data_IF_518224701069
#
_entry.id   IF_518224701069
#
_cell.length_a   1.000
_cell.length_b   1.000
_cell.length_c   1.000
_cell.angle_alpha   90.00
_cell.angle_beta   90.00
_cell.angle_gamma   90.00
#
_symmetry.space_group_name_H-M   'P 1'
#
loop_
_entity.id
_entity.type
_entity.pdbx_description
1 polymer ?
#
# COMPACT_ATOMS: atom_id res chain seq x y z
N UNK A 1 -27.08 16.99 40.71
CA UNK A 1 -26.04 15.66 40.61
C UNK A 1 -26.38 14.99 38.88
N UNK A 2 -25.52 14.49 38.09
CA UNK A 2 -25.80 14.16 36.92
C UNK A 2 -25.37 15.06 35.66
N UNK A 3 -24.08 15.14 35.81
CA UNK A 3 -22.85 14.96 35.26
C UNK A 3 -22.52 14.47 33.36
N UNK A 4 -21.98 15.55 33.02
CA UNK A 4 -20.73 15.08 32.19
C UNK A 4 -20.85 13.88 31.26
N UNK A 5 -21.80 14.17 30.13
CA UNK A 5 -22.23 13.00 29.09
C UNK A 5 -22.04 13.51 27.83
N UNK A 6 -21.97 14.51 27.48
CA UNK A 6 -22.06 15.30 25.65
C UNK A 6 -20.67 14.98 25.35
N UNK A 7 -19.62 15.35 26.43
CA UNK A 7 -17.94 15.74 25.72
C UNK A 7 -17.54 14.32 25.31
N UNK A 8 -17.97 13.05 25.97
CA UNK A 8 -17.59 11.90 25.41
C UNK A 8 -17.84 11.73 24.14
N UNK A 9 -18.65 12.28 23.93
CA UNK A 9 -19.01 11.67 22.32
C UNK A 9 -18.55 12.77 21.33
N UNK A 10 -18.42 13.51 21.50
CA UNK A 10 -17.22 14.07 20.74
C UNK A 10 -15.92 13.75 20.18
N UNK A 11 -15.05 13.06 21.42
CA UNK A 11 -13.66 13.20 21.42
C UNK A 11 -13.65 11.36 20.73
N UNK A 12 -14.52 10.70 20.77
CA UNK A 12 -15.03 9.51 19.86
C UNK A 12 -14.31 9.95 17.81
N UNK A 13 -15.01 10.51 17.53
CA UNK A 13 -15.23 11.14 15.88
C UNK A 13 -13.94 12.02 15.50
N UNK A 14 -13.22 12.08 16.33
CA UNK A 14 -12.03 12.27 15.69
C UNK A 14 -10.54 11.40 15.38
N UNK A 15 -10.85 10.03 15.70
CA UNK A 15 -10.20 8.93 15.11
C UNK A 15 -10.37 9.31 13.63
N UNK A 16 -9.08 9.94 13.23
CA UNK A 16 -8.84 9.75 11.53
C UNK A 16 -8.22 8.48 11.12
N UNK A 17 -9.22 7.69 10.96
CA UNK A 17 -8.73 6.63 9.87
C UNK A 17 -7.31 6.75 9.16
N UNK A 18 -6.12 6.99 10.34
CA UNK A 18 -4.82 6.89 9.64
C UNK A 18 -5.19 5.71 8.84
N UNK A 19 -5.23 5.83 7.26
CA UNK A 19 -4.72 4.33 6.30
C UNK A 19 -3.70 3.97 6.44
N UNK A 20 -3.48 2.71 7.19
CA UNK A 20 -2.38 2.29 6.98
C UNK A 20 -1.53 2.22 5.57
N UNK A 21 -0.32 2.73 5.85
CA UNK A 21 0.20 3.01 4.17
C UNK A 21 0.30 1.62 4.02
N UNK A 22 -0.87 1.08 2.37
CA UNK A 22 -0.44 0.08 1.99
C UNK A 22 0.42 -1.02 2.46
N UNK A 23 0.66 -2.05 2.22
CA UNK A 23 1.28 -3.12 2.95
C UNK A 23 2.41 -3.09 1.86
N UNK A 24 3.56 -2.46 2.38
CA UNK A 24 4.75 -2.39 0.92
C UNK A 24 5.44 -3.66 1.63
N UNK A 25 5.76 -4.56 0.38
CA UNK A 25 7.13 -5.80 0.29
C UNK A 25 7.80 -5.26 -0.39
N UNK A 26 9.25 -6.02 -0.08
CA UNK A 26 10.22 -5.15 -0.78
C UNK A 26 11.11 -6.41 -1.23
N UNK A 27 11.23 -6.64 -3.21
CA UNK A 27 11.74 -7.72 -3.58
C UNK A 27 13.12 -7.32 -4.11
N UNK A 28 14.28 -7.68 -3.38
CA UNK A 28 15.75 -6.84 -3.75
C UNK A 28 16.13 -7.58 -4.86
N UNK A 29 17.06 -6.81 -5.55
CA UNK A 29 17.47 -7.02 -6.59
C UNK A 29 18.72 -8.68 -6.76
N UNK A 30 18.60 -9.07 -7.38
CA UNK A 30 19.14 -10.55 -7.71
C UNK A 30 20.67 -9.90 -8.31
N UNK A 31 21.19 -9.02 -8.66
CA UNK A 31 22.05 -8.61 -9.05
C UNK A 31 22.58 -6.75 -8.49
N UNK A 32 23.51 -6.50 -9.15
CA UNK A 32 23.99 -4.85 -8.38
C UNK A 32 22.59 -4.23 -8.97
N UNK A 33 21.86 -3.48 -8.21
CA UNK A 33 20.89 -2.72 -8.14
C UNK A 33 20.71 -1.31 -8.71
N UNK A 34 20.66 -1.63 -10.18
CA UNK A 34 20.46 -0.18 -10.99
C UNK A 34 19.33 -0.05 -11.19
N UNK A 35 17.78 -0.01 -10.95
CA UNK A 35 16.64 0.54 -10.75
C UNK A 35 15.82 -0.04 -9.55
N UNK A 36 14.45 0.66 -9.93
CA UNK A 36 13.86 0.19 -8.76
C UNK A 36 12.18 0.11 -9.41
N UNK A 37 11.88 -0.71 -9.51
CA UNK A 37 10.11 -0.52 -10.00
C UNK A 37 8.88 -0.39 -8.65
N UNK A 38 7.89 0.23 -8.73
CA UNK A 38 6.74 0.02 -8.09
C UNK A 38 5.33 -0.52 -8.66
N UNK A 39 5.15 -1.55 -7.78
CA UNK A 39 3.68 -2.26 -8.24
C UNK A 39 2.81 -1.83 -7.61
N UNK A 40 2.18 -1.07 -7.96
CA UNK A 40 0.99 -0.91 -7.11
C UNK A 40 -0.30 -2.23 -7.59
N UNK A 41 -0.71 -3.50 -6.86
CA UNK A 41 -1.47 -4.61 -7.16
C UNK A 41 -2.42 -4.42 -5.86
N UNK A 42 -3.27 -5.53 -6.16
CA UNK A 42 -4.52 -6.08 -5.65
C UNK A 42 -4.61 -7.61 -5.23
N UNK A 43 -3.81 -8.29 -5.90
CA UNK A 43 -3.79 -9.88 -5.94
C UNK A 43 -2.79 -10.02 -4.58
N UNK A 44 -3.17 -11.63 -3.97
CA UNK A 44 -2.04 -11.90 -2.99
C UNK A 44 -0.69 -11.61 -3.51
N UNK A 45 0.08 -11.24 -2.30
CA UNK A 45 1.48 -11.03 -3.00
C UNK A 45 2.28 -12.56 -3.00
N UNK A 46 1.86 -13.76 -2.28
CA UNK A 46 2.28 -14.96 -2.12
C UNK A 46 2.47 -14.94 -3.68
N UNK A 47 0.91 -15.26 -4.34
CA UNK A 47 0.46 -15.39 -6.00
C UNK A 47 1.70 -14.40 -6.77
N UNK A 48 1.81 -13.24 -6.79
CA UNK A 48 2.42 -11.93 -7.51
C UNK A 48 3.85 -12.06 -7.68
N UNK A 49 4.56 -12.84 -6.50
CA UNK A 49 5.57 -12.81 -6.20
C UNK A 49 6.13 -13.87 -7.16
N UNK A 50 5.69 -14.74 -7.65
CA UNK A 50 6.19 -15.61 -8.62
C UNK A 50 6.36 -15.15 -10.05
N UNK A 51 5.60 -13.63 -10.36
CA UNK A 51 5.79 -13.17 -11.86
C UNK A 51 6.59 -12.13 -11.34
N UNK A 52 6.92 -11.66 -10.60
CA UNK A 52 8.33 -10.65 -9.77
C UNK A 52 9.41 -11.71 -10.08
N UNK A 53 9.57 -13.00 -9.78
CA UNK A 53 10.59 -13.73 -9.87
C UNK A 53 10.58 -14.42 -11.38
N UNK A 54 10.15 -14.31 -12.03
CA UNK A 54 10.18 -14.06 -13.58
C UNK A 54 10.73 -12.89 -14.45
N UNK A 55 10.30 -11.71 -13.50
CA UNK A 55 10.79 -10.37 -14.33
C UNK A 55 12.02 -10.36 -14.02
N UNK A 56 12.47 -10.84 -12.37
CA UNK A 56 13.84 -10.74 -11.94
C UNK A 56 14.70 -11.24 -12.56
N UNK A 57 14.49 -12.63 -13.12
CA UNK A 57 15.10 -13.75 -13.96
C UNK A 57 15.78 -12.87 -15.23
N UNK A 58 14.61 -12.12 -15.92
CA UNK A 58 15.02 -11.58 -17.28
C UNK A 58 16.18 -10.07 -16.62
N UNK A 59 15.27 -9.21 -15.88
CA UNK A 59 16.21 -7.93 -15.16
C UNK A 59 16.77 -8.32 -13.55
N UNK A 60 17.98 -8.62 -13.54
CA UNK A 60 18.38 -9.32 -12.49
C UNK A 60 18.89 -8.03 -11.16
N UNK A 61 19.30 -6.58 -11.83
CA UNK A 61 19.59 -5.49 -11.20
C UNK A 61 18.22 -4.74 -10.72
N UNK A 62 17.05 -5.42 -10.88
CA UNK A 62 15.58 -4.30 -10.43
C UNK A 62 15.25 -4.43 -9.16
N UNK A 63 15.42 -3.54 -8.42
CA UNK A 63 14.37 -3.68 -7.15
C UNK A 63 13.15 -3.78 -7.14
N UNK A 64 11.96 -4.44 -6.49
CA UNK A 64 10.50 -4.65 -6.57
C UNK A 64 9.80 -4.14 -5.44
N UNK A 65 9.39 -3.25 -4.95
CA UNK A 65 8.40 -2.85 -4.45
C UNK A 65 6.96 -3.15 -4.28
N UNK A 66 5.97 -4.13 -4.09
CA UNK A 66 4.73 -4.22 -4.04
C UNK A 66 4.10 -3.60 -2.94
N UNK A 67 3.31 -2.53 -3.41
CA UNK A 67 2.07 -2.25 -2.78
C UNK A 67 1.06 -2.72 -2.91
N UNK A 68 0.42 -3.21 -1.82
CA UNK A 68 -0.80 -3.61 -1.76
C UNK A 68 -1.98 -2.62 -2.02
N UNK A 69 -2.53 -2.10 -2.66
CA UNK A 69 -3.73 -1.34 -2.19
C UNK A 69 -5.14 -2.14 -2.67
N UNK A 70 -5.62 -1.92 -1.36
CA UNK A 70 -7.09 -2.14 -1.07
C UNK A 70 -8.03 -1.33 -2.04
N UNK A 71 -8.30 -1.73 -3.14
CA UNK A 71 -9.08 -1.37 -4.04
C UNK A 71 -10.11 0.15 -4.30
N UNK A 72 -10.42 0.30 -2.73
CA UNK A 72 -11.15 1.43 -2.30
C UNK A 72 -9.92 2.73 -2.80
N UNK A 73 -8.50 2.80 -1.92
CA UNK A 73 -7.44 3.32 -2.04
C UNK A 73 -7.19 4.27 -3.51
N UNK A 74 -6.86 3.07 -4.87
CA UNK A 74 -6.96 3.14 -5.88
C UNK A 74 -7.89 3.83 -6.58
N UNK A 75 -9.46 3.54 -6.05
CA UNK A 75 -10.30 4.28 -6.87
C UNK A 75 -10.80 5.57 -6.25
N UNK A 76 -10.53 5.91 -5.09
CA UNK A 76 -10.55 7.32 -4.95
C UNK A 76 -9.29 8.42 -5.06
N UNK A 77 -7.99 7.69 -5.29
CA UNK A 77 -7.05 8.45 -5.91
C UNK A 77 -6.62 9.16 -7.26
N UNK A 78 -7.45 7.69 -8.44
CA UNK A 78 -7.80 7.54 -9.72
C UNK A 78 -8.99 9.03 -9.48
N UNK A 79 -9.72 9.34 -8.99
CA UNK A 79 -11.03 10.45 -8.94
C UNK A 79 -10.24 11.73 -8.74
N UNK A 80 -9.44 11.46 -7.26
CA UNK A 80 -8.34 12.65 -7.05
C UNK A 80 -7.42 13.50 -8.41
N UNK A 81 -7.09 12.62 -8.92
CA UNK A 81 -6.26 12.90 -10.04
C UNK A 81 -6.76 13.82 -11.26
N UNK A 82 -7.97 13.36 -11.42
CA UNK A 82 -8.96 14.19 -12.54
C UNK A 82 -9.86 15.30 -12.24
N UNK A 83 -9.69 15.61 -11.51
CA UNK A 83 -10.30 17.20 -10.48
C UNK A 83 -9.23 18.14 -11.18
#
# INVERSE_FOLDING_TARGET
MKTRGGWLLLVLLAGNALAAPGDVQRFPARGVPVAQLRIHGSTDIEVFATVIADYQRLHPGTEILYEDVITQDIYARYLRDRE
#
